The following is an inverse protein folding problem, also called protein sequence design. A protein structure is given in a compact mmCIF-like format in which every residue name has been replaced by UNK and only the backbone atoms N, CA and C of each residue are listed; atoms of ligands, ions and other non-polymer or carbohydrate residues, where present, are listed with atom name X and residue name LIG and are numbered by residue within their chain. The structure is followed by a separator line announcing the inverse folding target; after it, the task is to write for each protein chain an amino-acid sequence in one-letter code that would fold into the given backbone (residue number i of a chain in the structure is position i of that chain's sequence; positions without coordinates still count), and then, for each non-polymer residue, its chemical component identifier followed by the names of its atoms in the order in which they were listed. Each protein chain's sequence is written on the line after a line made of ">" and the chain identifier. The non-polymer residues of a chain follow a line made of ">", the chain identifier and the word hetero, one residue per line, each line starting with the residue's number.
data_IF_285130268814
#
_entry.id   IF_285130268814
#
_cell.length_a   1.000
_cell.length_b   1.000
_cell.length_c   1.000
_cell.angle_alpha   90.00
_cell.angle_beta   90.00
_cell.angle_gamma   90.00
#
_symmetry.space_group_name_H-M   'P 1'
#
loop_
_entity.id
_entity.type
_entity.pdbx_description
1 polymer ?
#
# COMPACT_ATOMS: atom_id res chain seq x y z
N UNK A 1 15.59 10.12 7.96
CA UNK A 1 15.85 10.14 6.52
C UNK A 1 16.13 8.99 5.52
N UNK A 2 16.90 7.87 5.95
CA UNK A 2 17.28 6.74 5.15
C UNK A 2 15.85 5.94 4.10
N UNK A 3 14.89 6.15 5.39
CA UNK A 3 13.68 5.12 4.99
C UNK A 3 13.09 5.99 4.07
N UNK A 4 12.79 7.14 4.42
CA UNK A 4 12.04 8.03 3.45
C UNK A 4 12.88 8.51 1.93
N UNK A 5 14.05 8.68 1.94
CA UNK A 5 14.87 8.40 0.41
C UNK A 5 14.38 6.94 0.00
N UNK A 6 14.83 6.26 0.20
CA UNK A 6 14.55 4.50 -0.16
C UNK A 6 12.97 4.88 -0.84
N UNK A 7 12.02 4.83 0.10
CA UNK A 7 10.58 5.58 -0.16
C UNK A 7 10.18 5.86 -1.37
N UNK A 8 10.56 7.10 -1.35
CA UNK A 8 10.22 8.00 -2.14
C UNK A 8 11.11 7.00 -3.63
N UNK A 9 12.30 7.02 -3.84
CA UNK A 9 12.97 6.41 -4.97
C UNK A 9 12.57 5.40 -5.32
N UNK A 10 12.42 3.93 -4.68
CA UNK A 10 11.17 3.45 -4.70
C UNK A 10 9.68 3.18 -5.73
N UNK A 11 9.13 4.64 -4.89
CA UNK A 11 7.73 4.66 -5.46
C UNK A 11 7.74 5.53 -6.89
N UNK A 12 8.87 6.47 -7.27
CA UNK A 12 9.00 6.76 -8.48
C UNK A 12 9.02 5.85 -9.52
N UNK A 13 10.57 4.78 -9.07
CA UNK A 13 10.89 3.92 -9.67
C UNK A 13 9.32 3.43 -10.67
N UNK A 14 8.72 2.72 -9.32
CA UNK A 14 7.46 1.63 -9.18
C UNK A 14 6.74 2.71 -10.57
N UNK A 15 6.12 4.07 -10.06
CA UNK A 15 5.38 4.87 -10.93
C UNK A 15 5.97 4.84 -12.15
N UNK A 16 6.98 4.97 -12.40
CA UNK A 16 7.70 4.99 -13.98
C UNK A 16 7.57 3.73 -14.41
N UNK A 17 7.76 2.60 -14.04
CA UNK A 17 7.35 1.20 -14.82
C UNK A 17 5.64 0.97 -14.92
N UNK A 18 4.61 1.29 -14.05
CA UNK A 18 3.53 0.92 -13.98
C UNK A 18 3.26 2.52 -15.39
N UNK A 19 3.98 3.58 -15.33
CA UNK A 19 2.86 4.60 -15.94
C UNK A 19 3.96 4.18 -17.34
N UNK A 20 4.69 3.29 -17.54
CA UNK A 20 5.04 3.16 -18.84
C UNK A 20 4.68 2.69 -20.21
N UNK A 21 4.63 2.86 -21.28
CA UNK A 21 3.78 2.23 -22.34
C UNK A 21 4.75 0.71 -22.75
N UNK A 22 5.62 0.26 -22.20
CA UNK A 22 6.15 -1.16 -21.81
C UNK A 22 5.54 -1.49 -21.65
N UNK A 23 4.75 -1.44 -19.86
CA UNK A 23 3.68 -2.28 -19.40
C UNK A 23 2.40 -1.97 -19.96
N UNK A 24 1.67 -2.84 -20.68
CA UNK A 24 0.36 -2.63 -21.12
C UNK A 24 -0.79 -2.85 -20.43
N UNK A 25 -0.09 -3.54 -18.56
CA UNK A 25 -1.20 -3.84 -17.85
C UNK A 25 -1.16 -3.27 -16.24
N UNK A 26 -1.15 -1.73 -16.96
CA UNK A 26 -0.69 -0.35 -15.85
C UNK A 26 -1.96 -0.49 -14.29
N UNK A 27 -2.80 -1.02 -14.95
CA UNK A 27 -4.12 -0.82 -13.75
C UNK A 27 -3.80 -2.48 -13.06
N UNK A 28 -3.60 -3.37 -13.55
CA UNK A 28 -3.41 -4.81 -13.16
C UNK A 28 -2.69 -4.31 -11.79
N UNK A 29 -1.20 -4.23 -12.79
CA UNK A 29 0.11 -4.16 -11.75
C UNK A 29 -0.25 -3.30 -10.76
N UNK A 30 -0.99 -2.03 -10.57
CA UNK A 30 -1.16 -1.49 -9.63
C UNK A 30 -2.31 -2.24 -8.29
N UNK A 31 -3.30 -2.88 -8.79
CA UNK A 31 -4.30 -3.43 -8.01
C UNK A 31 -3.64 -4.40 -6.87
N UNK A 32 -2.61 -5.32 -8.08
CA UNK A 32 -1.91 -6.50 -7.41
C UNK A 32 -0.89 -5.90 -5.82
N UNK A 33 -0.06 -4.79 -6.71
CA UNK A 33 0.44 -3.65 -5.63
C UNK A 33 -0.44 -3.60 -4.46
N UNK A 34 -1.10 -2.69 -4.63
CA UNK A 34 -2.03 -2.48 -3.37
C UNK A 34 -2.66 -3.75 -2.29
N UNK A 35 -3.27 -5.13 -3.30
CA UNK A 35 -3.30 -6.48 -2.56
C UNK A 35 -1.95 -6.59 -1.85
N UNK A 36 -1.04 -7.03 -2.51
CA UNK A 36 0.30 -7.16 -1.95
C UNK A 36 1.16 -6.67 -0.81
N UNK A 37 0.77 -5.42 -0.70
CA UNK A 37 1.37 -4.69 0.24
C UNK A 37 0.11 -4.46 1.69
N UNK A 38 -1.01 -4.85 1.34
CA UNK A 38 -1.91 -4.71 2.21
C UNK A 38 -2.26 -6.20 2.82
N UNK A 39 -1.98 -7.50 1.95
CA UNK A 39 -1.59 -8.56 2.40
C UNK A 39 -0.66 -8.88 3.72
N UNK A 40 0.70 -7.51 3.42
CA UNK A 40 1.54 -8.77 4.12
C UNK A 40 1.77 -8.58 5.65
N UNK A 41 0.44 -7.68 6.35
CA UNK A 41 -0.04 -7.38 7.51
C UNK A 41 -0.61 -9.09 7.82
N UNK A 42 -0.70 -9.14 7.30
CA UNK A 42 -1.26 -10.87 8.13
C UNK A 42 -0.01 -11.44 8.15
N UNK A 43 1.11 -11.89 7.21
CA UNK A 43 2.17 -12.24 7.98
C UNK A 43 2.66 -11.43 9.23
N UNK A 44 2.26 -10.30 9.53
CA UNK A 44 2.91 -9.38 10.57
C UNK A 44 2.13 -9.90 11.53
N UNK A 45 1.03 -10.40 11.36
CA UNK A 45 -0.28 -10.81 12.61
C UNK A 45 0.14 -12.46 13.02
N UNK A 46 0.43 -13.23 11.79
CA UNK A 46 0.93 -14.33 12.19
C UNK A 46 2.22 -14.47 13.16
N UNK A 47 2.87 -13.61 13.44
CA UNK A 47 3.96 -13.84 13.72
C UNK A 47 3.88 -12.69 15.83
N UNK A 48 2.39 -12.42 15.75
CA UNK A 48 2.64 -11.77 16.82
C UNK A 48 1.95 -12.79 18.10
N UNK A 49 1.69 -12.88 19.28
CA UNK A 49 1.27 -13.88 20.25
C UNK A 49 -0.46 -13.92 20.64
N UNK A 50 -0.81 -12.41 19.90
CA UNK A 50 -2.25 -12.05 20.12
C UNK A 50 -2.93 -12.18 19.08
N UNK A 51 -3.78 -13.62 19.10
CA UNK A 51 -5.16 -13.72 18.03
C UNK A 51 -5.92 -12.46 17.58
N UNK A 52 -5.94 -11.44 18.28
CA UNK A 52 -6.92 -10.45 18.06
C UNK A 52 -6.39 -9.74 16.94
N UNK A 53 -4.70 -9.86 17.12
CA UNK A 53 -4.14 -8.49 16.23
C UNK A 53 -4.02 -9.28 14.64
N UNK A 54 -4.48 -10.73 14.56
CA UNK A 54 -4.30 -11.29 13.17
C UNK A 54 -5.83 -11.23 12.94
N UNK A 55 -6.32 -11.37 13.43
CA UNK A 55 -8.17 -10.98 12.85
C UNK A 55 -8.34 -9.66 12.02
N UNK A 56 -7.74 -8.61 13.19
CA UNK A 56 -7.82 -7.53 12.59
C UNK A 56 -6.90 -7.22 11.09
N UNK A 57 -6.27 -7.57 11.40
CA UNK A 57 -4.94 -7.54 10.20
C UNK A 57 -5.52 -8.37 8.50
N UNK A 58 -5.77 -9.27 8.92
CA UNK A 58 -6.99 -10.20 7.91
C UNK A 58 -8.10 -9.52 7.65
N UNK A 59 -8.98 -8.67 8.59
CA UNK A 59 -10.09 -7.73 8.19
C UNK A 59 -9.58 -6.80 6.80
N UNK A 60 -8.41 -6.24 7.28
CA UNK A 60 -7.87 -4.78 6.99
C UNK A 60 -7.27 -5.21 5.58
N UNK A 61 -6.94 -6.53 5.51
CA UNK A 61 -6.32 -6.92 4.18
C UNK A 61 -7.23 -7.39 3.11
N UNK A 62 -8.55 -7.80 3.28
CA UNK A 62 -9.28 -8.23 2.99
C UNK A 62 -10.32 -6.69 2.41
N UNK A 63 -9.98 -6.18 2.87
CA UNK A 63 -10.71 -4.22 2.76
C UNK A 63 -9.74 -3.49 1.65
N UNK A 64 -7.99 -4.31 1.77
CA UNK A 64 -7.08 -3.66 0.33
C UNK A 64 -7.58 -4.50 -0.67
N UNK A 65 -7.60 -6.02 -0.37
CA UNK A 65 -7.73 -6.04 -1.56
C UNK A 65 -9.37 -6.12 -2.31
N UNK A 66 -10.20 -5.63 -1.63
CA UNK A 66 -11.49 -5.51 -1.84
C UNK A 66 -11.69 -3.58 -2.61
N UNK A 67 -10.54 -3.04 -2.23
CA UNK A 67 -9.80 -1.70 -2.73
C UNK A 67 -9.34 -2.03 -4.40
N UNK A 68 -8.24 -2.64 -3.59
CA UNK A 68 -7.61 -3.23 -5.02
C UNK A 68 -8.54 -3.81 -6.22
N UNK A 69 -9.68 -4.95 -6.13
CA UNK A 69 -10.89 -5.22 -7.19
C UNK A 69 -11.65 -4.03 -7.93
N UNK A 70 -12.29 -2.98 -7.05
CA UNK A 70 -12.94 -1.99 -7.19
C UNK A 70 -12.32 -1.34 -8.11
N UNK A 71 -10.79 -0.69 -8.34
CA UNK A 71 -9.99 -0.04 -8.45
C UNK A 71 -9.40 -0.92 -9.77
N UNK A 72 -9.26 -1.64 -10.01
CA UNK A 72 -9.36 -2.72 -11.34
C UNK A 72 -10.72 -2.55 -12.32
N UNK A 73 -11.97 -3.39 -11.35
CA UNK A 73 -13.18 -2.69 -12.50
C UNK A 73 -13.69 -1.97 -12.78
N UNK A 74 -13.63 -0.65 -11.56
CA UNK A 74 -14.24 0.68 -11.71
C UNK A 74 -13.35 1.65 -11.85
N UNK A 75 -12.46 2.28 -11.45
CA UNK A 75 -11.43 3.16 -11.81
C UNK A 75 -10.23 3.05 -11.03
N UNK A 76 -9.23 3.78 -12.03
CA UNK A 76 -7.88 3.04 -11.45
C UNK A 76 -7.73 4.42 -9.63
N UNK A 77 -8.81 5.25 -10.23
CA UNK A 77 -8.39 6.41 -9.31
C UNK A 77 -8.59 5.99 -7.73
N UNK A 78 -9.70 4.50 -7.99
CA UNK A 78 -10.05 3.92 -6.30
C UNK A 78 -8.62 3.09 -6.11
N UNK A 79 -8.09 3.19 -6.96
CA UNK A 79 -6.18 2.49 -6.26
C UNK A 79 -5.18 3.36 -5.99
N UNK A 80 -5.33 4.25 -6.22
CA UNK A 80 -4.70 5.75 -5.61
C UNK A 80 -5.54 5.99 -4.90
N UNK A 81 -6.52 5.68 -4.20
CA UNK A 81 -6.90 6.42 -2.92
C UNK A 81 -6.95 4.85 -2.33
N UNK A 82 -6.61 3.86 -2.48
CA UNK A 82 -6.37 2.33 -1.35
C UNK A 82 -4.96 2.87 -1.02
N UNK A 83 -4.17 3.23 -1.94
CA UNK A 83 -2.14 3.29 -1.64
C UNK A 83 -2.50 4.67 -0.57
N UNK A 84 -3.17 5.67 -0.67
CA UNK A 84 -3.59 6.79 0.12
C UNK A 84 -3.73 6.07 1.88
N UNK A 85 -4.88 5.21 1.54
CA UNK A 85 -5.34 4.46 2.64
C UNK A 85 -4.49 3.78 3.48
N UNK A 86 -3.99 2.88 2.73
CA UNK A 86 -2.94 2.05 3.34
C UNK A 86 -1.74 2.78 3.94
N UNK A 87 -1.09 4.21 3.36
CA UNK A 87 0.12 4.63 4.22
C UNK A 87 -1.07 5.34 5.13
N UNK A 88 -2.40 5.57 5.81
CA UNK A 88 -2.48 5.69 6.55
C UNK A 88 -2.88 4.78 7.85
N UNK A 89 -2.78 3.67 7.01
CA UNK A 89 -2.68 2.52 8.19
C UNK A 89 -1.54 1.69 8.59
N UNK A 90 -0.60 2.06 7.54
CA UNK A 90 0.82 1.99 8.37
C UNK A 90 1.00 3.14 8.98
N UNK A 91 0.55 4.39 9.12
CA UNK A 91 0.85 5.27 10.01
C UNK A 91 0.31 5.29 11.10
N UNK A 92 -0.70 4.64 11.31
CA UNK A 92 -1.66 4.25 12.53
C UNK A 92 -0.50 3.08 13.89
N UNK A 93 -0.22 2.56 12.85
CA UNK A 93 0.90 1.44 13.61
C UNK A 93 2.14 2.49 14.30
N UNK A 94 2.28 3.50 13.79
CA UNK A 94 3.07 4.67 14.77
C UNK A 94 1.88 5.66 15.78
N UNK A 95 2.29 6.03 17.21
CA UNK A 95 3.31 5.50 17.86
C UNK A 95 2.28 4.01 18.83
N UNK A 96 1.89 3.24 17.92
CA UNK A 96 1.40 1.50 18.44
C UNK A 96 -0.06 1.82 18.34
N UNK A 97 -0.95 2.42 17.93
CA UNK A 97 -2.49 2.82 17.96
C UNK A 97 -2.42 1.70 17.97
N UNK A 98 -2.22 0.61 16.06
CA UNK A 98 -2.54 -0.51 16.20
C UNK A 98 -1.28 -1.33 16.93
N UNK A 99 -1.48 -2.79 17.87
CA UNK A 99 -0.68 -2.88 18.49
C UNK A 99 0.42 -4.00 17.94
N UNK A 100 -0.36 -4.64 16.41
CA UNK A 100 0.29 -5.35 15.49
C UNK A 100 2.28 -5.20 15.77
N UNK A 101 2.56 -7.08 16.16
CA UNK A 101 3.89 -6.30 16.33
C UNK A 101 4.43 -6.27 14.62
N UNK A 102 5.28 -5.14 14.19
CA UNK A 102 5.60 -5.14 12.54
C UNK A 102 7.35 -4.61 13.21
N UNK A 103 7.63 -5.02 12.23
CA UNK A 103 9.59 -4.25 11.75
C UNK A 103 9.45 -3.09 12.09
N UNK A 104 9.91 -1.97 12.70
CA UNK A 104 10.35 -0.69 12.95
C UNK A 104 10.20 0.24 11.75
N UNK A 105 11.06 -0.09 10.38
CA UNK A 105 11.22 0.16 9.24
C UNK A 105 9.87 -0.20 8.49
N UNK A 106 9.05 -0.69 8.19
CA UNK A 106 8.43 -1.17 7.74
C UNK A 106 7.48 0.08 7.25
N UNK A 107 6.03 0.38 8.31
CA UNK A 107 5.46 1.27 8.15
C UNK A 107 6.03 2.71 7.75
N UNK A 108 6.94 3.19 8.06
CA UNK A 108 7.14 4.57 7.74
C UNK A 108 7.90 4.58 6.49
N UNK A 109 8.04 3.24 6.09
CA UNK A 109 8.86 3.19 4.39
C UNK A 109 7.58 3.12 3.51
N UNK A 110 6.98 2.63 3.95
CA UNK A 110 5.38 1.61 3.56
C UNK A 110 4.31 3.32 2.88
N UNK A 111 4.38 4.09 4.31
CA UNK A 111 3.36 5.23 4.08
C UNK A 111 3.78 6.40 3.30
N UNK A 112 5.42 6.31 3.39
CA UNK A 112 5.84 7.20 2.12
C UNK A 112 5.78 6.69 0.98
N UNK A 113 6.01 5.47 0.69
CA UNK A 113 6.16 4.82 -0.93
C UNK A 113 4.94 5.14 -1.46
N UNK A 114 3.59 4.92 -0.61
CA UNK A 114 2.25 4.81 -1.23
C UNK A 114 1.92 6.15 -1.04
N UNK A 115 2.24 7.04 -0.80
CA UNK A 115 2.21 8.55 -0.98
C UNK A 115 2.38 8.86 -1.88
N UNK A 116 3.75 8.64 -2.23
CA UNK A 116 4.34 9.07 -3.48
C UNK A 116 3.60 8.20 -4.45
N UNK A 117 3.61 7.18 -4.53
CA UNK A 117 3.13 6.51 -5.86
C UNK A 117 1.34 6.96 -5.79
N UNK A 118 0.35 6.79 -4.80
CA UNK A 118 -0.76 7.56 -5.14
C UNK A 118 -0.84 9.17 -5.66
N UNK A 119 0.46 9.93 -5.51
CA UNK A 119 0.32 11.38 -6.04
C UNK A 119 0.78 11.37 -7.46
N UNK A 120 1.57 10.26 -8.18
CA UNK A 120 1.85 9.98 -9.10
C UNK A 120 0.88 9.74 -9.96
N UNK A 121 -0.20 8.67 -9.65
CA UNK A 121 -1.17 7.75 -10.37
C UNK A 121 -2.69 8.97 -10.26
N UNK A 122 -2.50 9.62 -9.29
CA UNK A 122 -3.60 10.82 -9.54
C UNK A 122 -2.72 11.99 -10.03
N UNK A 123 -1.84 12.04 -10.40
CA UNK A 123 -1.02 13.24 -11.74
C UNK A 123 -1.17 12.78 -13.34
N UNK A 124 -1.11 11.58 -12.73
CA UNK A 124 -1.33 10.92 -14.49
C UNK A 124 -3.07 10.78 -15.00
N UNK A 125 -3.67 10.53 -14.28
CA UNK A 125 -5.32 10.85 -14.65
C UNK A 125 -5.73 12.11 -15.13
N UNK A 126 -4.78 13.43 -15.29
CA UNK A 126 -5.32 14.85 -15.31
C UNK A 126 -4.73 15.37 -16.87
N UNK A 127 -4.24 14.68 -17.10
CA UNK A 127 -3.68 15.03 -18.40
C UNK A 127 -3.26 13.76 -19.31
#
# INVERSE_FOLDING_TARGET
>A
MKLVLSGIALAILSAVIILSEVIPYSYEVQAILLAAIGSIYIGFGLSDSHPHNLRLEVLVAALFFGIAIAGYWISPTITGMGFVLHGVWDFLHHPQVVKTAVPRWYPPFCAVYDWVLAACLFSSQIF
#
